data_IF_326172573006
#
_entry.id   IF_326172573006
#
_cell.length_a   1.000
_cell.length_b   1.000
_cell.length_c   1.000
_cell.angle_alpha   90.00
_cell.angle_beta   90.00
_cell.angle_gamma   90.00
#
_symmetry.space_group_name_H-M   'P 1'
#
loop_
_entity.id
_entity.type
_entity.pdbx_description
1 polymer ?
#
# COMPACT_ATOMS: atom_id res chain seq x y z
N UNK A 1 43.99 -14.38 -0.93
CA UNK A 1 44.83 -14.43 0.18
C UNK A 1 44.37 -14.01 2.04
N UNK A 2 45.31 -14.61 2.88
CA UNK A 2 44.59 -14.23 4.06
C UNK A 2 44.78 -12.72 4.56
N UNK A 3 43.63 -12.48 5.41
CA UNK A 3 43.48 -11.28 5.78
C UNK A 3 41.75 -10.55 5.85
N UNK A 4 42.31 -9.12 6.27
CA UNK A 4 40.73 -8.60 6.39
C UNK A 4 40.20 -8.10 4.71
N UNK A 5 39.20 -8.17 4.36
CA UNK A 5 38.64 -7.50 3.07
C UNK A 5 37.13 -6.97 4.02
N UNK A 6 37.12 -5.61 3.10
CA UNK A 6 36.05 -5.20 3.54
C UNK A 6 35.68 -4.52 2.51
N UNK A 7 34.36 -3.97 2.10
CA UNK A 7 33.78 -3.64 1.42
C UNK A 7 32.57 -2.68 1.46
N UNK A 8 32.48 -1.46 1.09
CA UNK A 8 31.18 -0.82 1.38
C UNK A 8 30.48 0.27 -0.15
N UNK A 9 29.02 -0.45 -0.03
CA UNK A 9 28.30 0.12 -1.12
C UNK A 9 27.09 0.83 -0.61
N UNK A 10 26.75 1.69 -1.59
CA UNK A 10 25.75 2.54 -1.33
C UNK A 10 25.12 2.51 -3.15
N UNK A 11 23.80 2.49 -2.83
CA UNK A 11 22.75 2.45 -4.02
C UNK A 11 21.62 3.43 -3.40
N UNK A 12 21.27 4.23 -4.49
CA UNK A 12 19.94 5.06 -4.62
C UNK A 12 18.41 4.50 -6.12
N UNK A 13 17.43 3.99 -5.57
CA UNK A 13 16.02 3.88 -6.45
C UNK A 13 15.44 4.82 -6.11
N UNK A 14 14.89 5.10 -7.83
CA UNK A 14 13.52 5.74 -7.93
C UNK A 14 12.72 5.62 -8.93
N UNK A 15 11.43 5.21 -8.66
CA UNK A 15 10.69 4.81 -9.26
C UNK A 15 9.22 5.73 -9.36
N UNK A 16 8.44 5.42 -10.67
CA UNK A 16 7.34 6.00 -10.62
C UNK A 16 6.60 4.85 -11.31
N UNK A 17 5.51 4.97 -11.25
CA UNK A 17 4.47 4.56 -11.60
C UNK A 17 3.12 5.16 -12.22
N UNK A 18 2.48 4.83 -13.41
CA UNK A 18 1.70 5.66 -13.93
C UNK A 18 -0.12 4.29 -14.17
N UNK A 19 -0.43 4.28 -13.18
CA UNK A 19 -1.07 3.20 -13.12
C UNK A 19 -2.79 3.80 -14.19
N UNK A 20 -3.32 2.81 -15.04
CA UNK A 20 -4.44 3.47 -15.76
C UNK A 20 -5.59 2.33 -15.21
N UNK A 21 -6.62 2.51 -14.74
CA UNK A 21 -7.59 1.32 -14.33
C UNK A 21 -8.78 1.77 -14.55
N UNK A 22 -9.58 1.06 -14.79
CA UNK A 22 -11.06 0.22 -15.20
C UNK A 22 -11.52 -0.28 -14.27
N UNK A 23 -12.94 -0.12 -14.27
CA UNK A 23 -13.43 -1.02 -13.11
C UNK A 23 -15.13 -1.03 -13.28
N UNK A 24 -15.85 -2.00 -13.34
CA UNK A 24 -17.63 -1.98 -13.12
C UNK A 24 -18.09 -0.90 -12.09
N UNK A 25 -17.43 -0.92 -11.11
CA UNK A 25 -17.79 0.04 -10.45
C UNK A 25 -17.92 1.50 -10.92
N UNK A 26 -17.32 1.84 -11.87
CA UNK A 26 -16.96 3.51 -12.00
C UNK A 26 -17.50 3.32 -13.96
N UNK A 27 -18.31 2.10 -14.16
CA UNK A 27 -18.83 2.53 -15.13
C UNK A 27 -20.40 3.39 -15.56
N UNK A 28 -20.27 4.30 -16.36
CA UNK A 28 -22.00 4.79 -15.90
C UNK A 28 -21.97 4.84 -17.40
N UNK A 29 -23.42 4.58 -17.39
CA UNK A 29 -24.47 4.96 -19.02
C UNK A 29 -23.77 3.91 -20.08
N UNK A 30 -23.20 3.24 -19.35
CA UNK A 30 -22.33 1.97 -20.61
C UNK A 30 -21.05 2.40 -20.97
N UNK A 31 -20.97 3.10 -20.40
CA UNK A 31 -19.41 4.14 -20.84
C UNK A 31 -18.29 3.72 -19.78
N UNK A 32 -17.58 2.59 -19.74
CA UNK A 32 -16.44 2.68 -19.21
C UNK A 32 -15.35 3.42 -19.16
N UNK A 33 -14.87 4.62 -17.90
CA UNK A 33 -13.91 5.48 -17.48
C UNK A 33 -13.00 5.02 -16.76
N UNK A 34 -11.76 5.39 -18.07
CA UNK A 34 -10.18 5.00 -17.31
C UNK A 34 -10.14 6.50 -16.00
N UNK A 35 -9.39 5.72 -15.22
CA UNK A 35 -9.01 6.79 -13.99
C UNK A 35 -7.51 6.36 -14.05
N UNK A 36 -6.89 7.72 -13.82
CA UNK A 36 -5.56 7.77 -13.84
C UNK A 36 -4.85 8.02 -11.98
N UNK A 37 -3.72 7.05 -11.83
CA UNK A 37 -2.97 7.21 -10.42
C UNK A 37 -2.00 7.18 -11.35
N UNK A 38 -0.83 8.39 -10.18
CA UNK A 38 0.26 7.87 -10.43
C UNK A 38 0.84 7.68 -9.01
N UNK A 39 1.65 7.08 -8.79
CA UNK A 39 2.65 6.44 -7.70
C UNK A 39 4.00 6.99 -7.75
N UNK A 40 4.77 7.58 -6.82
CA UNK A 40 6.58 7.44 -6.60
C UNK A 40 7.08 6.52 -5.74
N UNK A 41 7.96 6.42 -5.73
CA UNK A 41 9.02 5.13 -4.51
C UNK A 41 9.94 5.84 -4.78
N UNK A 42 10.72 5.82 -3.46
CA UNK A 42 12.22 6.39 -3.87
C UNK A 42 13.07 5.66 -2.58
N UNK A 43 14.00 5.28 -2.46
CA UNK A 43 14.72 4.93 -1.48
C UNK A 43 16.13 5.56 -2.12
N UNK A 44 16.31 6.74 -1.28
CA UNK A 44 17.75 7.82 -1.66
C UNK A 44 19.09 7.14 -1.25
N UNK A 45 19.10 6.33 -0.23
CA UNK A 45 20.40 6.17 0.22
C UNK A 45 19.80 4.71 0.69
N UNK A 46 20.46 3.25 -0.42
CA UNK A 46 20.64 1.80 0.71
C UNK A 46 22.09 1.36 0.43
N UNK A 47 22.74 1.76 1.99
CA UNK A 47 23.77 0.84 2.66
C UNK A 47 24.01 -0.59 2.37
N UNK A 48 25.40 -1.02 2.52
CA UNK A 48 25.47 -2.05 2.54
C UNK A 48 27.00 -2.25 2.96
N UNK A 49 27.44 -2.67 3.77
CA UNK A 49 28.44 -3.35 4.35
C UNK A 49 29.21 -4.92 4.34
N UNK A 50 30.38 -5.36 4.09
CA UNK A 50 30.48 -6.74 4.16
C UNK A 50 31.73 -6.18 4.72
N UNK A 51 32.21 -7.47 5.55
CA UNK A 51 33.46 -7.85 5.75
C UNK A 51 33.64 -9.57 6.08
N UNK A 52 35.19 -9.27 5.71
CA UNK A 52 35.40 -11.02 5.52
C UNK A 52 37.01 -10.77 6.15
N UNK A 53 36.98 -11.98 6.63
CA UNK A 53 38.45 -12.10 7.77
C UNK A 53 38.52 -13.71 7.41
N UNK A 54 39.85 -13.84 6.53
CA UNK A 54 40.25 -15.52 6.09
C UNK A 54 41.76 -15.45 6.55
N UNK A 55 41.63 -16.80 7.51
CA UNK A 55 42.95 -17.19 7.82
C UNK A 55 43.08 -18.78 7.28
N UNK A 56 43.76 -19.68 6.82
CA UNK A 56 43.99 -20.30 6.24
C UNK A 56 42.63 -20.93 5.59
N UNK A 57 42.41 -22.01 5.67
CA UNK A 57 40.99 -22.61 5.49
C UNK A 57 39.59 -22.23 5.86
N UNK A 58 40.25 -20.94 6.95
CA UNK A 58 39.07 -20.57 7.60
C UNK A 58 38.62 -18.99 6.79
N UNK A 59 37.70 -18.79 6.98
CA UNK A 59 37.08 -17.19 6.65
C UNK A 59 35.57 -16.92 7.40
N UNK A 60 35.80 -15.98 8.18
CA UNK A 60 34.48 -15.24 8.53
C UNK A 60 34.18 -14.33 8.15
N UNK A 61 33.07 -14.02 8.07
CA UNK A 61 32.45 -13.05 7.34
C UNK A 61 30.77 -12.28 8.09
N UNK A 62 30.92 -10.82 8.30
CA UNK A 62 30.05 -10.35 8.88
C UNK A 62 29.31 -9.43 7.51
N UNK A 63 27.89 -8.63 7.77
CA UNK A 63 27.59 -8.11 6.70
C UNK A 63 25.91 -7.11 7.48
N UNK A 64 26.50 -6.06 7.16
CA UNK A 64 24.95 -5.50 7.46
C UNK A 64 24.64 -4.70 5.88
N UNK A 65 23.46 -4.37 5.60
CA UNK A 65 22.60 -4.37 4.34
C UNK A 65 21.19 -4.05 4.59
N UNK A 66 20.73 -3.34 4.20
CA UNK A 66 18.96 -3.37 3.72
C UNK A 66 18.75 -4.33 2.67
N UNK A 67 18.39 -5.53 3.08
CA UNK A 67 17.88 -6.55 2.36
C UNK A 67 16.61 -6.71 1.92
N UNK A 68 15.83 -5.41 2.04
CA UNK A 68 14.72 -5.59 1.60
C UNK A 68 13.42 -4.27 1.78
N UNK A 69 12.45 -4.02 1.58
CA UNK A 69 11.75 -3.14 1.21
C UNK A 69 12.01 -2.09 0.09
N UNK A 70 10.83 -1.18 0.13
CA UNK A 70 10.85 -0.32 -1.43
C UNK A 70 11.60 0.91 -0.91
N UNK A 71 11.90 1.39 0.25
CA UNK A 71 12.03 2.50 0.93
C UNK A 71 10.46 3.31 0.80
N UNK A 72 10.31 4.60 0.66
CA UNK A 72 9.19 5.35 0.66
C UNK A 72 8.33 5.20 -0.68
N UNK A 73 7.09 4.81 -0.20
CA UNK A 73 6.54 5.43 -1.66
C UNK A 73 4.76 5.97 -1.55
N UNK A 74 4.53 7.33 -2.33
CA UNK A 74 3.51 7.96 -2.01
C UNK A 74 2.60 7.58 -3.15
N UNK A 75 1.21 7.81 -3.46
CA UNK A 75 0.24 8.02 -4.19
C UNK A 75 -0.56 9.58 -3.76
N UNK A 76 -0.28 10.47 -4.17
CA UNK A 76 -0.54 11.57 -4.13
C UNK A 76 -1.97 12.03 -4.75
N UNK A 77 -2.72 10.70 -5.27
CA UNK A 77 -3.94 11.16 -6.18
C UNK A 77 -4.58 9.79 -5.98
N UNK A 78 -4.35 8.86 -4.61
CA UNK A 78 -4.82 7.91 -4.88
C UNK A 78 -4.72 6.37 -5.49
N UNK A 79 -5.62 5.16 -5.01
CA UNK A 79 -5.39 4.20 -5.73
C UNK A 79 -7.00 3.81 -6.51
N UNK A 80 -6.66 2.55 -7.16
CA UNK A 80 -7.90 2.30 -7.42
C UNK A 80 -8.14 1.58 -6.56
N UNK A 81 -8.06 0.81 -5.70
CA UNK A 81 -8.83 -0.07 -4.52
C UNK A 81 -9.26 1.12 -3.40
N UNK A 82 -9.21 2.36 -3.59
CA UNK A 82 -9.63 3.28 -2.27
C UNK A 82 -10.93 4.09 -3.18
N UNK A 83 -10.66 4.08 -4.27
CA UNK A 83 -12.10 4.75 -5.04
C UNK A 83 -12.65 3.30 -5.32
N UNK A 84 -13.07 2.23 -5.26
CA UNK A 84 -13.68 0.82 -5.71
C UNK A 84 -14.14 1.11 -3.77
N UNK A 85 -13.30 0.83 -3.45
CA UNK A 85 -13.69 1.09 -1.70
C UNK A 85 -14.86 2.26 -1.49
N UNK A 86 -14.69 3.61 -1.25
CA UNK A 86 -15.46 4.86 -1.39
C UNK A 86 -16.91 4.61 -2.60
N UNK A 87 -16.93 3.76 -3.67
CA UNK A 87 -17.93 3.87 -4.15
C UNK A 87 -18.56 2.98 -3.68
N UNK A 88 -18.44 1.52 -3.06
CA UNK A 88 -18.65 0.37 -2.33
C UNK A 88 -19.39 0.79 -1.01
N UNK A 89 -19.09 1.62 -0.59
CA UNK A 89 -19.33 2.31 0.62
C UNK A 89 -20.60 3.91 0.14
N UNK A 90 -20.36 4.37 -0.45
CA UNK A 90 -21.32 4.90 -1.04
C UNK A 90 -22.54 4.58 -1.90
N UNK A 91 -22.51 3.57 -1.91
CA UNK A 91 -23.41 3.18 -2.68
C UNK A 91 -24.49 1.63 -1.76
N UNK A 92 -23.42 1.27 -0.70
CA UNK A 92 -23.50 0.40 0.37
C UNK A 92 -24.80 1.38 1.73
N UNK A 93 -24.18 2.79 1.84
CA UNK A 93 -24.72 3.41 2.63
C UNK A 93 -25.95 4.24 2.36
N UNK A 94 -26.01 4.38 0.91
CA UNK A 94 -27.33 5.07 0.11
C UNK A 94 -28.21 4.00 -0.36
N UNK A 95 -27.86 2.58 -0.02
CA UNK A 95 -29.16 1.82 -0.66
C UNK A 95 -28.91 1.61 -2.73
N UNK A 96 -27.84 2.21 -2.89
CA UNK A 96 -27.73 2.07 -4.08
C UNK A 96 -28.49 3.30 -5.13
N UNK A 97 -28.70 4.76 -4.13
CA UNK A 97 -29.33 5.80 -4.65
C UNK A 97 -27.69 6.22 -5.09
N UNK A 98 -27.05 6.79 -4.50
CA UNK A 98 -25.73 7.50 -5.00
C UNK A 98 -24.64 6.94 -6.25
N UNK A 99 -24.79 7.53 -6.85
CA UNK A 99 -24.11 6.79 -8.30
C UNK A 99 -22.43 7.71 -8.03
N UNK A 100 -21.78 6.98 -8.62
CA UNK A 100 -20.31 7.31 -8.98
C UNK A 100 -19.64 9.02 -9.55
N UNK A 101 -20.74 9.98 -10.04
CA UNK A 101 -21.15 10.98 -10.52
C UNK A 101 -21.44 11.61 -9.46
N UNK A 102 -21.95 11.70 -8.48
CA UNK A 102 -22.65 12.09 -7.44
C UNK A 102 -21.65 12.86 -6.32
N UNK A 103 -20.59 12.21 -6.43
CA UNK A 103 -19.72 12.60 -5.25
C UNK A 103 -18.07 12.49 -5.84
N UNK A 104 -17.40 13.61 -4.96
CA UNK A 104 -15.79 13.52 -5.36
C UNK A 104 -15.12 12.32 -4.36
N UNK A 105 -14.30 11.58 -5.15
CA UNK A 105 -13.48 11.00 -4.08
C UNK A 105 -12.16 11.65 -4.30
N UNK A 106 -11.61 11.94 -2.62
CA UNK A 106 -10.26 12.45 -2.72
C UNK A 106 -9.13 11.41 -2.03
N UNK A 107 -8.60 10.92 -2.19
CA UNK A 107 -7.68 10.01 -1.47
C UNK A 107 -6.01 10.06 -1.95
N UNK A 108 -5.14 9.72 -0.94
CA UNK A 108 -3.96 9.66 -1.11
C UNK A 108 -3.29 8.14 0.28
N UNK A 109 -1.85 8.07 -0.65
CA UNK A 109 -1.46 6.94 0.56
C UNK A 109 -0.04 7.03 0.82
N UNK A 110 0.57 6.80 1.64
CA UNK A 110 2.00 7.08 1.82
C UNK A 110 2.34 5.49 2.61
N UNK A 111 3.47 4.77 1.94
CA UNK A 111 4.32 3.98 2.44
C UNK A 111 5.52 3.39 2.50
N UNK A 112 5.91 3.14 3.90
CA UNK A 112 7.43 2.92 3.63
C UNK A 112 7.70 1.59 4.58
N UNK A 113 8.83 1.18 3.68
CA UNK A 113 9.30 -0.25 4.24
C UNK A 113 10.80 -0.61 3.90
N UNK A 114 11.32 -1.14 5.41
CA UNK A 114 12.91 -0.85 5.46
C UNK A 114 12.70 -2.60 6.43
N UNK A 115 13.94 -2.96 5.54
CA UNK A 115 14.44 -4.86 6.24
C UNK A 115 15.53 -4.24 6.44
N UNK A 116 16.52 -4.73 7.69
CA UNK A 116 17.72 -4.48 7.88
C UNK A 116 17.74 -5.27 8.57
N UNK A 117 19.54 -5.93 7.55
CA UNK A 117 20.05 -7.48 7.70
C UNK A 117 21.72 -7.26 8.29
N UNK A 118 21.63 -7.88 9.67
CA UNK A 118 22.16 -8.27 9.82
C UNK A 118 22.88 -9.80 9.85
N UNK A 119 23.86 -9.99 9.14
CA UNK A 119 24.69 -11.02 8.65
C UNK A 119 25.75 -11.50 9.41
N UNK A 120 26.42 -13.16 9.95
CA UNK A 120 27.48 -13.56 10.45
C UNK A 120 27.24 -15.03 10.23
N UNK A 121 29.10 -15.20 9.84
CA UNK A 121 28.81 -16.92 9.74
C UNK A 121 30.16 -16.76 9.24
N UNK A 122 30.82 -17.96 9.22
CA UNK A 122 31.94 -18.91 9.11
C UNK A 122 31.88 -19.97 7.74
N UNK A 123 32.85 -19.89 6.69
CA UNK A 123 33.03 -20.82 5.40
C UNK A 123 34.54 -21.23 6.00
N UNK A 124 34.26 -23.09 6.00
CA UNK A 124 35.47 -23.63 5.93
C UNK A 124 35.33 -24.60 4.59
N UNK A 125 37.01 -24.34 4.45
CA UNK A 125 37.93 -25.23 3.12
C UNK A 125 37.90 -26.30 3.59
N UNK A 126 36.87 -27.60 3.05
CA UNK A 126 37.52 -28.53 3.34
C UNK A 126 37.93 -29.21 2.52
N UNK A 127 38.72 -29.11 1.31
CA UNK A 127 39.57 -29.57 0.50
C UNK A 127 39.69 -28.77 -0.77
N UNK A 128 40.50 -28.72 -1.78
CA UNK A 128 40.68 -27.85 -3.24
C UNK A 128 38.98 -27.96 -3.95
N UNK A 129 38.45 -28.35 -3.89
CA UNK A 129 37.06 -28.48 -4.29
C UNK A 129 35.56 -28.22 -3.48
N UNK A 130 35.82 -28.37 -2.26
CA UNK A 130 34.82 -28.17 -1.72
C UNK A 130 34.92 -27.89 -0.70
N UNK A 131 33.96 -26.35 -0.41
CA UNK A 131 34.01 -25.55 0.69
C UNK A 131 32.20 -25.50 1.38
N UNK A 132 32.12 -25.50 3.01
CA UNK A 132 31.05 -24.87 3.48
C UNK A 132 30.80 -23.71 4.47
N UNK A 133 29.57 -23.75 4.31
CA UNK A 133 29.21 -22.20 4.77
C UNK A 133 28.03 -22.33 6.24
N UNK A 134 28.47 -21.59 7.27
CA UNK A 134 27.56 -21.73 8.01
C UNK A 134 27.05 -20.37 9.10
N UNK A 135 25.67 -20.15 9.24
CA UNK A 135 25.67 -18.61 9.52
C UNK A 135 24.47 -18.25 9.88
N UNK A 136 24.06 -16.91 10.63
CA UNK A 136 22.48 -16.51 10.71
C UNK A 136 22.94 -14.71 10.15
N UNK A 137 21.55 -14.97 10.12
CA UNK A 137 20.93 -13.18 9.78
C UNK A 137 20.05 -13.29 10.54
N UNK A 138 20.24 -12.13 10.99
CA UNK A 138 19.23 -11.18 12.18
C UNK A 138 18.54 -10.02 10.91
N UNK A 139 17.06 -10.15 10.81
CA UNK A 139 15.97 -9.35 10.36
C UNK A 139 15.39 -8.13 11.07
N UNK A 140 15.73 -7.00 10.87
CA UNK A 140 14.57 -6.35 11.67
C UNK A 140 13.98 -5.29 10.49
N UNK A 141 12.28 -5.65 10.72
CA UNK A 141 11.73 -4.73 9.53
C UNK A 141 10.98 -4.01 10.22
N UNK A 142 11.00 -2.48 9.87
CA UNK A 142 10.02 -1.59 10.12
C UNK A 142 9.36 -0.72 8.59
N UNK A 143 8.33 -0.89 9.13
CA UNK A 143 7.43 -0.07 7.82
C UNK A 143 6.43 1.16 8.71
N UNK A 144 5.78 1.43 7.85
CA UNK A 144 4.33 2.40 8.38
C UNK A 144 3.43 2.76 6.88
N UNK A 145 2.13 2.75 7.25
CA UNK A 145 1.48 3.20 6.17
C UNK A 145 1.04 4.50 6.48
N UNK A 146 0.80 5.71 6.07
CA UNK A 146 -0.35 6.71 6.13
C UNK A 146 -1.34 7.13 4.86
N UNK A 147 -2.26 7.38 4.72
CA UNK A 147 -3.29 7.54 4.19
C UNK A 147 -4.31 8.20 4.82
N UNK A 148 -5.51 8.74 3.65
CA UNK A 148 -7.11 9.24 3.83
C UNK A 148 -7.59 8.74 2.87
N UNK A 149 -9.15 8.93 2.96
CA UNK A 149 -10.08 8.80 2.01
C UNK A 149 -11.17 9.67 2.32
N UNK A 150 -11.37 10.09 1.25
CA UNK A 150 -12.57 11.38 2.10
C UNK A 150 -13.42 11.33 0.69
N UNK A 151 -15.15 11.55 0.64
CA UNK A 151 -15.92 11.32 0.23
C UNK A 151 -16.69 12.78 0.68
N UNK A 152 -16.71 13.21 -0.54
CA UNK A 152 -17.35 14.42 -0.44
C UNK A 152 -18.68 14.72 -1.88
N UNK A 153 -19.81 15.32 -1.41
CA UNK A 153 -21.15 15.05 -2.31
C UNK A 153 -20.77 16.42 -2.90
N UNK A 154 -21.23 16.22 -4.12
CA UNK A 154 -20.71 17.30 -5.30
C UNK A 154 -22.30 18.32 -5.04
N UNK A 155 -22.16 19.85 -5.08
CA UNK A 155 -23.27 20.90 -5.20
C UNK A 155 -24.30 20.44 -5.98
N UNK A 156 -25.50 20.50 -5.08
CA UNK A 156 -26.71 19.92 -5.40
C UNK A 156 -26.94 18.62 -5.31
N UNK A 157 -26.31 17.84 -5.32
CA UNK A 157 -26.52 16.43 -4.66
C UNK A 157 -27.65 16.00 -3.71
N UNK A 158 -27.35 16.99 -2.60
CA UNK A 158 -28.28 16.45 -1.33
C UNK A 158 -29.72 17.13 -1.20
N UNK A 159 -29.65 17.74 -2.33
CA UNK A 159 -31.19 18.42 -2.88
C UNK A 159 -31.73 17.52 -4.03
N UNK A 160 -30.94 17.20 -4.61
CA UNK A 160 -32.02 15.98 -5.87
C UNK A 160 -32.25 14.65 -5.01
N UNK A 161 -31.15 14.24 -4.19
CA UNK A 161 -31.61 12.95 -3.44
C UNK A 161 -32.60 13.35 -2.73
N UNK A 162 -33.01 14.38 -1.88
CA UNK A 162 -34.02 15.02 -1.51
C UNK A 162 -35.47 14.65 -2.34
N UNK A 163 -35.68 15.29 -3.01
CA UNK A 163 -36.38 15.30 -4.21
C UNK A 163 -36.49 14.12 -4.60
N UNK A 164 -35.67 12.93 -5.03
CA UNK A 164 -35.75 11.68 -5.65
C UNK A 164 -36.74 10.83 -4.54
N UNK A 165 -36.15 11.07 -3.03
CA UNK A 165 -37.22 10.33 -1.91
C UNK A 165 -38.09 10.67 -1.49
N UNK A 166 -38.20 12.21 -1.86
CA UNK A 166 -40.06 12.63 -1.55
C UNK A 166 -40.97 12.03 -2.79
N UNK A 167 -40.70 11.64 -4.09
CA UNK A 167 -41.02 11.08 -4.79
C UNK A 167 -41.11 9.91 -4.75
N UNK A 168 -40.34 8.57 -4.37
CA UNK A 168 -40.37 7.74 -3.95
C UNK A 168 -41.11 7.25 -2.92
N UNK A 169 -41.42 8.40 -1.80
CA UNK A 169 -42.47 7.98 -0.81
C UNK A 169 -43.91 8.25 -0.78
N UNK A 170 -43.45 9.24 -1.84
CA UNK A 170 -45.39 9.55 -2.51
C UNK A 170 -45.70 8.47 -3.49
N UNK A 171 -45.00 8.05 -4.24
CA UNK A 171 -45.21 6.73 -4.63
C UNK A 171 -45.73 5.62 -4.19
N UNK A 172 -44.58 5.18 -3.27
CA UNK A 172 -44.83 3.96 -2.01
C UNK A 172 -46.73 4.61 -1.07
N UNK A 173 -46.75 5.48 -0.93
CA UNK A 173 -48.00 5.55 0.03
C UNK A 173 -48.77 6.78 -0.89
N UNK A 174 -49.45 6.68 -2.05
CA UNK A 174 -50.71 7.48 -2.46
C UNK A 174 -50.85 8.38 -2.13
N UNK A 175 -51.65 8.46 -0.39
CA UNK A 175 -52.58 9.08 0.42
C UNK A 175 -51.60 10.43 0.76
N UNK A 176 -50.32 10.07 0.72
CA UNK A 176 -49.45 10.98 1.89
C UNK A 176 -49.32 12.59 1.36
N UNK A 177 -49.58 13.48 1.81
CA UNK A 177 -49.49 14.62 1.64
C UNK A 177 -47.64 14.83 1.11
N UNK A 178 -47.38 16.12 0.19
CA UNK A 178 -46.15 16.52 0.10
C UNK A 178 -45.45 17.27 1.40
N UNK A 179 -45.88 17.76 2.22
CA UNK A 179 -44.88 17.89 2.95
C UNK A 179 -45.16 16.65 4.10
N UNK A 180 -45.81 16.01 4.21
CA UNK A 180 -45.40 14.70 5.52
C UNK A 180 -44.36 13.69 4.39
N UNK A 181 -44.23 13.61 3.37
CA UNK A 181 -43.29 13.18 2.30
C UNK A 181 -42.11 13.78 2.42
N UNK A 182 -42.38 14.97 2.30
CA UNK A 182 -40.65 16.13 2.32
C UNK A 182 -40.10 15.67 4.18
N UNK A 183 -41.10 15.46 4.73
CA UNK A 183 -40.46 15.47 6.57
C UNK A 183 -40.04 14.09 6.29
N UNK A 184 -40.47 12.71 5.94
CA UNK A 184 -39.91 11.91 6.01
C UNK A 184 -38.68 11.38 5.06
N UNK A 185 -38.81 12.24 4.00
CA UNK A 185 -37.18 12.53 3.43
C UNK A 185 -36.20 12.97 3.77
N UNK A 186 -36.52 14.01 4.88
CA UNK A 186 -35.40 14.66 5.27
C UNK A 186 -34.95 13.68 6.81
N UNK A 187 -36.38 13.30 7.21
CA UNK A 187 -35.76 12.36 8.69
C UNK A 187 -34.56 11.13 8.06
N UNK A 188 -35.20 10.61 6.78
CA UNK A 188 -34.46 9.55 6.01
C UNK A 188 -32.85 9.67 5.60
N UNK A 189 -33.08 10.53 4.56
CA UNK A 189 -31.82 11.05 4.73
C UNK A 189 -30.74 12.23 4.80
N UNK A 190 -30.92 13.27 5.78
CA UNK A 190 -30.17 14.04 6.24
C UNK A 190 -29.23 13.33 7.19
N UNK A 191 -29.62 12.02 8.32
CA UNK A 191 -28.69 11.27 8.45
C UNK A 191 -27.21 10.82 8.13
N UNK A 192 -28.25 10.00 6.64
CA UNK A 192 -27.08 9.62 5.45
C UNK A 192 -26.43 10.55 4.66
N UNK A 193 -26.77 12.00 4.53
CA UNK A 193 -26.14 12.80 4.34
C UNK A 193 -25.00 13.71 4.75
N UNK A 194 -25.33 13.62 6.06
CA UNK A 194 -24.34 13.86 7.15
C UNK A 194 -23.30 12.82 7.25
N UNK A 195 -23.58 12.12 7.37
CA UNK A 195 -22.35 10.97 7.50
C UNK A 195 -21.56 10.50 5.88
N UNK A 196 -22.08 10.87 4.95
CA UNK A 196 -21.53 10.77 3.59
C UNK A 196 -20.61 11.88 3.43
N UNK A 197 -21.41 13.31 3.84
CA UNK A 197 -20.63 14.81 3.16
C UNK A 197 -19.68 14.71 4.65
N UNK A 198 -18.13 14.71 3.83
CA UNK A 198 -17.10 15.05 4.65
C UNK A 198 -16.74 13.80 5.21
N UNK A 199 -16.98 12.30 4.79
CA UNK A 199 -16.32 11.11 5.62
C UNK A 199 -15.19 11.07 5.23
N UNK A 200 -14.10 11.41 6.28
CA UNK A 200 -12.77 10.68 6.30
C UNK A 200 -12.23 10.12 7.09
N UNK A 201 -11.80 9.00 6.39
CA UNK A 201 -11.32 7.97 6.93
C UNK A 201 -9.74 8.02 6.80
N UNK A 202 -9.16 7.52 7.80
CA UNK A 202 -7.41 8.22 8.06
C UNK A 202 -7.16 6.33 8.49
N UNK A 203 -5.89 6.15 7.86
CA UNK A 203 -5.12 4.92 8.36
C UNK A 203 -3.60 5.95 8.67
N UNK A 204 -3.22 5.66 10.00
CA UNK A 204 -2.36 5.71 10.68
C UNK A 204 -1.80 4.60 11.04
N UNK A 205 -0.60 3.74 10.53
CA UNK A 205 0.05 2.54 10.63
C UNK A 205 1.11 2.55 10.71
N UNK A 206 2.03 2.43 12.15
CA UNK A 206 3.69 2.02 12.20
C UNK A 206 3.53 0.30 12.68
N UNK A 207 4.64 -0.29 11.95
CA UNK A 207 5.01 -2.20 12.09
C UNK A 207 6.48 -1.90 12.17
N UNK A 208 6.72 -2.72 13.15
CA UNK A 208 7.87 -3.27 13.56
C UNK A 208 7.71 -4.57 13.30
N UNK A 209 9.05 -5.57 13.10
CA UNK A 209 9.17 -6.97 13.33
C UNK A 209 10.75 -7.61 13.53
N UNK A 210 10.65 -9.18 13.69
CA UNK A 210 12.49 -9.51 13.94
C UNK A 210 12.17 -10.55 13.48
N UNK A 211 13.46 -11.28 13.02
CA UNK A 211 13.48 -12.77 12.56
C UNK A 211 14.95 -13.08 12.62
N UNK A 212 14.91 -14.63 12.73
CA UNK A 212 16.37 -15.07 12.44
C UNK A 212 16.00 -15.72 11.45
N UNK A 213 17.26 -16.07 10.27
CA UNK A 213 17.52 -17.05 9.40
C UNK A 213 18.73 -18.00 9.38
N UNK A 214 18.46 -19.01 9.44
CA UNK A 214 19.55 -19.45 9.59
C UNK A 214 19.97 -19.90 8.50
N UNK A 215 21.40 -19.76 8.01
CA UNK A 215 22.23 -20.00 6.80
C UNK A 215 22.84 -21.32 6.35
N UNK A 216 22.82 -22.87 5.55
CA UNK A 216 23.55 -23.54 4.91
C UNK A 216 23.79 -23.24 3.99
N UNK A 217 25.17 -23.51 3.56
CA UNK A 217 25.48 -23.45 2.36
C UNK A 217 27.17 -24.15 1.55
N UNK A 218 26.72 -24.70 0.54
CA UNK A 218 27.82 -25.80 0.09
C UNK A 218 28.77 -24.93 -1.38
N UNK A 219 29.75 -24.87 -0.98
CA UNK A 219 30.47 -24.39 -2.64
C UNK A 219 31.30 -25.39 -3.17
N UNK A 220 31.07 -25.53 -4.30
CA UNK A 220 31.96 -26.83 -5.31
C UNK A 220 32.01 -25.84 -6.32
N UNK A 221 34.32 -26.22 -6.31
CA UNK A 221 34.54 -25.50 -8.14
C UNK A 221 35.34 -26.80 -8.05
N UNK A 222 34.70 -27.36 -9.50
CA UNK A 222 35.17 -28.25 -10.48
C UNK A 222 35.90 -27.59 -11.97
N UNK A 223 37.33 -28.02 -11.79
CA UNK A 223 38.23 -27.27 -13.00
C UNK A 223 38.47 -25.53 -12.94
N UNK A 224 38.91 -24.94 -14.25
CA UNK A 224 39.08 -23.72 -14.68
C UNK A 224 38.17 -23.18 -15.23
N UNK A 225 37.57 -22.34 -14.80
CA UNK A 225 36.73 -21.27 -15.48
C UNK A 225 37.10 -20.54 -15.97
#
# INVERSE_FOLDING_TARGET
KDGLQVALTIQSAYQTRDIAATSPLWTMDGQTTVRNYEGKASAPVIPSIHAVYKKGDWAFSGSFAIVGGGGKASFDNGLPMFDAAAISLATSASGGILKPNMYNINSAMEGRQYIYGFQLGASYKINKHFSVFAGARMNYFTGGYKGYLNIALKDGVAQQLGAAMVQQIMAANPGMSLEQATQAAQAQSGPLLQKLDNTKIELDCDQTGWGLTPIIGVDAKFGKL
#
